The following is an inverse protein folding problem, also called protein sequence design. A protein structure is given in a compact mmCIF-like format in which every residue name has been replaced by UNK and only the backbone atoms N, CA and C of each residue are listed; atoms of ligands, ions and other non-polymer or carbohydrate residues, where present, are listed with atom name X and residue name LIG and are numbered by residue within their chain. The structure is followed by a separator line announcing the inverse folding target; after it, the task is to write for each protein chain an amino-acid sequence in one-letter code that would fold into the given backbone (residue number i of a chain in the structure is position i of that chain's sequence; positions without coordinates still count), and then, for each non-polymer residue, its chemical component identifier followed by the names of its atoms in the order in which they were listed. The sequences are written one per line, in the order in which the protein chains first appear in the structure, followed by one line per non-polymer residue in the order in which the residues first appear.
data_IF_179300261733
#
_entry.id   IF_179300261733
#
_cell.length_a   1.000
_cell.length_b   1.000
_cell.length_c   1.000
_cell.angle_alpha   90.00
_cell.angle_beta   90.00
_cell.angle_gamma   90.00
#
_symmetry.space_group_name_H-M   'P 1'
#
loop_
_entity.id
_entity.type
_entity.pdbx_description
1 polymer ?
#
# COMPACT_ATOMS: atom_id res chain seq x y z
N UNK A 1 9.41 0.44 6.86
CA UNK A 1 9.47 -0.11 5.43
C UNK A 1 11.27 -0.33 5.34
N UNK A 2 11.98 -1.16 4.88
CA UNK A 2 13.28 -1.31 4.74
C UNK A 2 13.73 -0.34 4.08
N UNK A 3 12.93 0.01 2.47
CA UNK A 3 13.31 1.04 1.46
C UNK A 3 12.88 2.17 1.70
N UNK A 4 12.58 2.84 3.38
CA UNK A 4 12.07 4.18 3.91
C UNK A 4 13.64 5.18 3.61
N UNK A 5 14.34 4.84 4.23
CA UNK A 5 15.35 5.51 4.23
C UNK A 5 16.44 5.83 3.25
N UNK A 6 16.30 4.77 1.87
CA UNK A 6 16.62 5.27 0.99
C UNK A 6 15.68 6.22 -0.19
N UNK A 7 14.46 6.04 0.24
CA UNK A 7 13.62 6.39 -0.64
C UNK A 7 13.53 8.45 -0.31
N UNK A 8 13.47 8.24 1.15
CA UNK A 8 13.22 9.94 1.65
C UNK A 8 14.80 10.56 1.39
N UNK A 9 16.25 10.48 1.13
CA UNK A 9 17.28 10.61 0.35
C UNK A 9 16.77 10.56 -1.02
N UNK A 10 16.16 9.58 -1.95
CA UNK A 10 16.01 9.79 -3.55
C UNK A 10 14.89 10.55 -3.57
N UNK A 11 14.31 10.85 -3.21
CA UNK A 11 13.06 11.60 -3.23
C UNK A 11 13.43 13.36 -2.47
N UNK A 12 13.96 13.35 -1.69
CA UNK A 12 15.13 14.61 -1.14
C UNK A 12 15.56 15.71 -2.57
N UNK A 13 16.33 15.03 -2.93
CA UNK A 13 16.79 15.09 -4.51
C UNK A 13 16.28 15.97 -5.45
N UNK A 14 15.04 15.50 -5.56
CA UNK A 14 13.93 16.59 -6.26
C UNK A 14 12.85 17.47 -5.65
N UNK A 15 13.27 17.81 -4.43
CA UNK A 15 12.45 19.02 -3.72
C UNK A 15 12.82 20.20 -4.91
N UNK A 16 14.04 20.09 -5.10
CA UNK A 16 14.77 21.68 -5.69
C UNK A 16 14.12 22.88 -5.07
N UNK A 17 13.04 23.01 -5.93
CA UNK A 17 12.42 24.92 -5.38
C UNK A 17 11.03 24.75 -4.85
N UNK A 18 11.06 23.44 -4.62
CA UNK A 18 9.45 23.23 -4.33
C UNK A 18 9.34 23.38 -2.84
N UNK A 19 8.44 24.34 -2.10
CA UNK A 19 8.12 24.55 -0.74
C UNK A 19 7.70 23.41 0.31
N UNK A 20 8.24 22.04 0.07
CA UNK A 20 7.74 20.72 0.41
C UNK A 20 8.79 20.10 1.18
N UNK A 21 8.69 20.25 2.77
CA UNK A 21 9.19 18.88 3.26
C UNK A 21 8.84 17.84 3.50
N UNK A 22 10.19 16.62 3.15
CA UNK A 22 10.28 15.48 3.25
C UNK A 22 10.31 14.97 4.71
N UNK A 23 9.36 13.94 5.59
CA UNK A 23 10.20 13.49 6.64
C UNK A 23 9.40 12.13 7.30
N UNK A 24 10.59 11.86 8.17
CA UNK A 24 9.86 10.24 8.76
C UNK A 24 8.39 10.70 9.72
N UNK A 25 7.31 9.96 9.45
CA UNK A 25 5.99 10.08 10.21
C UNK A 25 5.79 8.82 11.22
N UNK A 26 7.06 7.81 11.35
CA UNK A 26 6.79 6.44 12.15
C UNK A 26 6.39 6.74 13.28
N UNK A 27 7.53 7.62 13.96
CA UNK A 27 7.40 7.99 15.63
C UNK A 27 5.83 8.77 15.91
N UNK A 28 5.07 9.44 14.80
CA UNK A 28 3.97 10.36 15.25
C UNK A 28 2.72 9.63 14.81
N UNK A 29 2.95 8.41 13.84
CA UNK A 29 1.59 8.00 13.19
C UNK A 29 1.47 6.43 13.15
N UNK A 30 0.41 5.77 13.72
CA UNK A 30 0.19 4.41 13.88
C UNK A 30 -0.59 4.03 12.44
N UNK A 31 -0.32 3.07 11.38
CA UNK A 31 -1.56 2.79 10.26
C UNK A 31 -2.41 1.56 11.32
N UNK A 32 -3.74 1.71 10.86
CA UNK A 32 -4.43 0.29 11.57
C UNK A 32 -5.46 0.14 10.35
N UNK A 33 -5.58 -0.97 10.20
CA UNK A 33 -6.81 -1.73 9.07
C UNK A 33 -7.64 -1.85 9.75
N UNK A 34 -8.73 -1.94 9.00
CA UNK A 34 -10.06 -2.11 9.28
C UNK A 34 -10.75 -2.36 7.85
N UNK A 35 -11.16 -3.85 8.12
CA UNK A 35 -11.97 -4.61 6.85
C UNK A 35 -13.14 -5.20 7.25
N UNK A 36 -13.71 -5.87 6.17
CA UNK A 36 -15.37 -6.45 6.34
C UNK A 36 -16.25 -5.56 6.66
N UNK A 37 -17.74 -6.69 6.81
CA UNK A 37 -18.66 -5.78 6.65
C UNK A 37 -18.99 -4.96 8.14
N UNK A 38 -18.28 -5.17 9.26
CA UNK A 38 -18.53 -4.47 10.60
C UNK A 38 -17.66 -2.96 10.30
N UNK A 39 -16.99 -2.72 9.06
CA UNK A 39 -15.88 -1.28 8.85
C UNK A 39 -16.88 -0.21 9.10
N UNK A 40 -18.13 -0.36 8.74
CA UNK A 40 -18.75 1.25 8.96
C UNK A 40 -19.27 1.33 10.10
N UNK A 41 -19.26 0.56 10.78
CA UNK A 41 -20.22 0.45 12.48
C UNK A 41 -18.81 0.58 13.26
N UNK A 42 -17.81 0.38 13.07
CA UNK A 42 -16.20 0.76 14.07
C UNK A 42 -15.91 1.88 13.64
N UNK A 43 -15.88 2.43 12.08
CA UNK A 43 -15.67 3.91 11.73
C UNK A 43 -17.01 5.06 12.58
N UNK A 44 -17.83 4.44 12.46
CA UNK A 44 -19.35 5.19 13.31
C UNK A 44 -19.01 5.65 14.55
N UNK A 45 -18.40 4.86 15.11
CA UNK A 45 -17.86 5.07 16.48
C UNK A 45 -16.44 5.80 17.33
N UNK A 46 -15.73 5.83 16.01
CA UNK A 46 -14.42 6.86 15.67
C UNK A 46 -14.95 8.06 15.95
N UNK A 47 -16.59 8.30 15.65
CA UNK A 47 -17.00 9.33 14.86
C UNK A 47 -16.96 10.46 13.57
N UNK A 48 -16.67 8.76 12.74
CA UNK A 48 -16.55 9.19 11.52
C UNK A 48 -17.34 8.07 10.26
N UNK A 49 -16.97 8.70 8.54
CA UNK A 49 -17.74 7.75 8.16
C UNK A 49 -16.75 6.81 7.65
N UNK A 50 -17.63 5.75 6.58
CA UNK A 50 -16.80 5.63 5.16
C UNK A 50 -16.76 6.47 4.32
N UNK A 51 -15.54 6.51 3.96
CA UNK A 51 -15.00 7.59 2.77
C UNK A 51 -15.96 6.85 1.19
N UNK A 52 -16.03 7.98 0.38
CA UNK A 52 -17.30 7.33 -0.38
C UNK A 52 -16.51 6.81 -1.80
N UNK A 53 -15.59 7.32 -2.38
CA UNK A 53 -14.69 6.21 -3.01
C UNK A 53 -13.58 6.20 -2.57
N UNK A 54 -13.23 5.25 -3.54
CA UNK A 54 -11.66 4.74 -3.75
C UNK A 54 -10.74 5.48 -3.34
N UNK A 55 -10.03 5.70 -2.23
CA UNK A 55 -8.59 6.66 -2.18
C UNK A 55 -9.44 8.13 -1.77
N UNK A 56 -10.70 7.76 -1.35
CA UNK A 56 -11.37 9.33 -0.66
C UNK A 56 -10.59 9.27 1.05
N UNK A 57 -10.57 10.32 1.42
CA UNK A 57 -10.17 10.39 3.59
C UNK A 57 -10.85 11.30 3.74
N UNK A 58 -11.28 10.90 5.07
CA UNK A 58 -12.17 11.50 5.62
C UNK A 58 -11.44 12.14 7.29
N UNK A 59 -11.20 13.01 7.78
CA UNK A 59 -10.44 13.43 9.12
C UNK A 59 -11.39 13.01 10.09
N UNK A 60 -10.98 13.10 10.93
CA UNK A 60 -11.38 12.68 12.84
C UNK A 60 -10.46 12.89 13.45
N UNK A 61 -10.88 13.02 14.94
CA UNK A 61 -10.11 13.60 16.07
C UNK A 61 -8.99 13.18 16.17
N UNK A 62 -8.74 11.71 16.22
CA UNK A 62 -7.66 11.22 16.52
C UNK A 62 -6.59 10.75 14.89
N UNK A 63 -7.66 11.27 13.66
CA UNK A 63 -6.59 10.83 12.50
C UNK A 63 -7.34 10.77 11.04
N UNK A 64 -6.52 9.92 10.35
CA UNK A 64 -7.73 10.13 9.03
C UNK A 64 -7.84 8.79 8.65
N UNK A 65 -9.26 8.76 7.89
CA UNK A 65 -9.88 7.55 7.58
C UNK A 65 -9.66 7.46 5.70
N UNK A 66 -9.02 5.86 5.35
CA UNK A 66 -8.85 6.34 3.57
C UNK A 66 -8.93 4.83 3.14
N UNK A 67 -9.78 5.24 2.39
CA UNK A 67 -11.02 4.02 1.81
C UNK A 67 -9.79 3.53 0.48
N UNK A 68 -9.31 2.05 0.85
CA UNK A 68 -8.36 1.55 -0.09
C UNK A 68 -9.15 0.93 -0.98
N UNK A 69 -10.37 0.31 -1.15
CA UNK A 69 -10.98 0.18 -1.91
C UNK A 69 -12.36 -0.64 -1.28
N UNK A 70 -13.16 -1.47 -1.89
CA UNK A 70 -14.59 -1.84 -1.39
C UNK A 70 -14.80 -2.50 0.34
N UNK A 71 -13.83 -3.30 0.69
CA UNK A 71 -13.40 -3.76 1.30
C UNK A 71 -12.75 -3.31 2.93
N UNK A 72 -11.38 -2.51 2.11
CA UNK A 72 -10.72 -2.22 3.20
C UNK A 72 -10.52 -0.94 3.27
N UNK A 73 -10.40 -0.34 4.87
CA UNK A 73 -9.66 1.31 5.39
C UNK A 73 -8.44 1.38 5.86
N UNK A 74 -7.84 1.98 5.54
CA UNK A 74 -6.75 2.49 6.32
C UNK A 74 -6.92 3.59 7.13
N UNK A 75 -6.58 3.65 8.31
CA UNK A 75 -6.52 4.40 9.46
C UNK A 75 -5.33 5.15 10.07
N UNK A 76 -4.69 6.55 9.53
CA UNK A 76 -3.65 6.91 9.77
C UNK A 76 -4.04 8.02 10.72
N UNK A 77 -3.37 7.22 12.47
CA UNK A 77 -4.25 7.49 13.56
C UNK A 77 -2.75 8.26 14.30
N UNK A 78 -2.80 9.18 15.39
CA UNK A 78 -1.70 10.00 16.28
C UNK A 78 -1.26 8.98 17.11
N UNK A 79 -0.19 8.70 17.63
CA UNK A 79 0.57 7.59 18.12
C UNK A 79 0.07 7.67 19.22
N UNK A 80 -0.30 9.09 20.32
CA UNK A 80 -0.73 9.32 21.34
C UNK A 80 -2.44 8.71 21.44
N UNK A 81 -2.22 8.77 20.14
CA UNK A 81 -4.47 8.36 20.24
C UNK A 81 -4.74 6.38 19.92
N UNK A 82 -3.28 5.56 19.23
CA UNK A 82 -3.13 4.39 18.63
C UNK A 82 -3.97 3.48 19.89
N UNK A 83 -3.69 3.55 20.89
CA UNK A 83 -4.25 2.57 21.86
C UNK A 83 -5.58 3.01 22.33
N UNK A 84 -6.17 4.15 22.12
CA UNK A 84 -7.74 4.49 22.68
C UNK A 84 -8.32 4.13 21.46
N UNK A 85 -7.91 4.29 20.12
CA UNK A 85 -8.88 3.85 18.78
C UNK A 85 -8.46 2.55 18.73
N UNK A 86 -7.49 1.59 18.64
CA UNK A 86 -7.33 0.15 18.76
C UNK A 86 -8.79 -0.35 19.91
N UNK A 87 -8.38 0.04 21.24
CA UNK A 87 -9.09 -0.69 21.97
C UNK A 87 -10.97 -0.33 21.83
N UNK A 88 -11.15 1.07 21.21
CA UNK A 88 -12.97 1.11 20.94
C UNK A 88 -12.77 0.13 19.47
N UNK A 89 -12.10 0.00 18.10
CA UNK A 89 -12.14 -1.04 17.27
C UNK A 89 -12.55 -2.27 17.95
N UNK A 90 -11.55 -3.10 18.40
CA UNK A 90 -10.91 -4.27 19.11
C UNK A 90 -12.41 -4.31 20.07
N UNK A 91 -13.25 -3.48 20.46
CA UNK A 91 -15.09 -3.85 20.88
C UNK A 91 -16.13 -4.39 20.28
N UNK A 92 -15.70 -3.77 18.46
CA UNK A 92 -16.72 -3.80 17.37
C UNK A 92 -16.53 -4.74 16.38
N UNK A 93 -15.30 -5.28 16.42
CA UNK A 93 -14.10 -5.73 15.12
C UNK A 93 -13.22 -7.28 16.32
N UNK A 94 -13.20 -8.24 15.27
CA UNK A 94 -11.99 -9.29 16.19
C UNK A 94 -10.97 -8.68 15.69
N UNK A 95 -9.83 -8.08 16.55
CA UNK A 95 -8.26 -7.69 16.58
C UNK A 95 -7.43 -9.26 15.91
N UNK A 96 -7.03 -8.57 15.04
CA UNK A 96 -6.13 -9.52 13.76
C UNK A 96 -4.57 -8.92 13.87
N UNK A 97 -3.71 -9.37 13.25
CA UNK A 97 -2.18 -8.82 13.18
C UNK A 97 -2.21 -9.29 11.88
N UNK A 98 -0.88 -8.01 11.85
CA UNK A 98 -0.12 -7.98 10.10
C UNK A 98 -0.48 -8.90 9.11
N UNK A 99 -0.03 -10.00 10.03
CA UNK A 99 -0.17 -11.16 8.49
C UNK A 99 -1.85 -11.08 7.95
N UNK A 100 -2.60 -11.08 8.95
CA UNK A 100 -3.74 -10.87 8.11
C UNK A 100 -3.99 -9.54 7.37
N UNK A 101 -3.38 -8.51 7.21
CA UNK A 101 -3.68 -7.70 6.11
C UNK A 101 -3.03 -7.74 5.38
N UNK A 102 -1.53 -8.30 5.31
CA UNK A 102 -0.88 -8.62 4.66
C UNK A 102 -1.82 -9.31 3.15
N UNK A 103 -2.54 -10.61 3.71
CA UNK A 103 -3.42 -11.46 2.89
C UNK A 103 -4.01 -10.69 2.06
N UNK A 104 -4.96 -9.52 2.87
CA UNK A 104 -5.87 -9.03 2.07
C UNK A 104 -5.28 -7.69 1.24
N UNK A 105 -3.87 -7.25 1.47
CA UNK A 105 -3.02 -6.89 0.38
C UNK A 105 -2.68 -7.85 -0.98
N UNK A 106 -2.34 -9.11 -0.80
CA UNK A 106 -2.16 -10.14 -1.72
C UNK A 106 -3.20 -10.15 -2.46
N UNK A 107 -4.47 -10.44 -1.53
CA UNK A 107 -5.09 -10.39 -2.40
C UNK A 107 -6.60 -9.52 -3.42
N UNK A 108 -6.30 -8.31 -2.36
CA UNK A 108 -6.23 -7.22 -3.77
C UNK A 108 -5.10 -6.59 -4.38
N UNK A 109 -3.80 -7.80 -4.87
CA UNK A 109 -3.38 -7.67 -5.68
C UNK A 109 -1.96 -6.41 -5.53
N UNK A 110 -1.67 -5.66 -4.16
CA UNK A 110 -1.10 -4.80 -4.18
C UNK A 110 0.72 -5.13 -3.82
N UNK A 111 1.33 -5.19 -4.49
CA UNK A 111 2.68 -5.39 -4.29
C UNK A 111 3.66 -5.11 -3.42
N UNK A 112 4.21 -5.23 -2.38
CA UNK A 112 4.96 -5.24 -1.57
C UNK A 112 6.59 -5.01 -2.17
N UNK A 113 7.17 -3.68 -2.22
CA UNK A 113 8.48 -3.71 -2.34
C UNK A 113 9.25 -3.42 -1.65
N UNK A 114 10.16 -4.63 -1.73
CA UNK A 114 11.24 -5.15 -0.34
C UNK A 114 13.00 -4.25 -0.83
N UNK A 115 13.87 -4.37 -0.01
CA UNK A 115 15.07 -4.07 -0.55
C UNK A 115 15.63 -5.45 -1.47
N UNK A 116 15.34 -6.50 -1.59
CA UNK A 116 15.70 -7.96 -2.16
C UNK A 116 14.99 -7.64 -3.22
N UNK A 117 13.80 -6.83 -3.98
CA UNK A 117 12.82 -6.39 -5.09
C UNK A 117 13.02 -5.10 -5.30
N UNK A 118 13.45 -4.23 -5.02
CA UNK A 118 13.80 -3.04 -5.13
C UNK A 118 14.88 -2.88 -7.05
N UNK A 119 14.15 -1.70 -7.22
CA UNK A 119 14.45 -1.73 -8.90
C UNK A 119 14.55 -2.85 -9.66
N UNK A 120 14.14 -4.11 -9.42
CA UNK A 120 14.18 -5.19 -10.59
C UNK A 120 12.90 -5.18 -11.02
N UNK A 121 12.13 -4.50 -10.84
CA UNK A 121 10.46 -4.70 -11.71
C UNK A 121 10.07 -3.28 -12.36
N UNK A 122 10.00 -3.37 -13.74
CA UNK A 122 9.23 -2.08 -13.74
C UNK A 122 7.66 -1.79 -13.14
N UNK A 123 6.91 -1.07 -13.26
CA UNK A 123 5.58 -0.71 -12.45
C UNK A 123 4.88 -1.30 -12.98
N UNK A 124 4.27 -1.89 -14.71
CA UNK A 124 3.89 -3.21 -15.65
C UNK A 124 3.48 -4.26 -14.76
N UNK A 125 5.34 -4.56 -14.77
CA UNK A 125 5.54 -5.78 -14.09
C UNK A 125 4.77 -6.37 -12.74
N UNK A 126 4.87 -5.12 -12.24
CA UNK A 126 4.21 -4.99 -10.61
C UNK A 126 2.95 -4.70 -10.76
N UNK A 127 2.02 -4.81 -11.49
CA UNK A 127 0.43 -4.70 -12.08
C UNK A 127 -0.07 -3.57 -11.37
N UNK A 128 1.33 -2.61 -10.90
CA UNK A 128 0.78 -0.94 -10.36
C UNK A 128 0.14 -0.21 -10.97
N UNK A 129 -0.26 -0.26 -12.71
CA UNK A 129 -1.01 0.55 -13.29
C UNK A 129 -2.58 -0.32 -13.13
N UNK A 130 -2.79 -1.58 -13.08
CA UNK A 130 -3.92 -2.08 -12.21
C UNK A 130 -4.78 -1.58 -11.07
N UNK A 131 -3.78 -1.30 -10.05
CA UNK A 131 -4.24 -1.21 -9.02
C UNK A 131 -4.19 0.70 -8.83
N UNK A 132 -4.30 1.52 -10.03
CA UNK A 132 -4.09 2.92 -10.15
C UNK A 132 -2.87 3.47 -9.52
N UNK A 133 -1.60 2.34 -9.22
CA UNK A 133 -0.11 3.08 -9.02
C UNK A 133 0.81 3.75 -10.06
N UNK A 134 0.35 3.97 -11.01
CA UNK A 134 0.43 4.61 -12.37
C UNK A 134 -0.71 5.55 -13.09
N UNK A 135 0.00 7.12 -13.23
CA UNK A 135 -0.43 7.72 -14.08
C UNK A 135 -0.34 8.08 -15.30
N UNK A 136 -0.93 7.57 -16.44
CA UNK A 136 -0.54 7.81 -18.21
C UNK A 136 -0.73 9.42 -18.03
N UNK A 137 -1.45 10.46 -17.44
CA UNK A 137 -1.85 11.83 -17.75
C UNK A 137 -0.89 12.65 -17.09
N UNK A 138 -0.64 12.54 -16.24
CA UNK A 138 0.40 13.18 -15.27
C UNK A 138 1.37 13.67 -15.52
N UNK A 139 2.02 15.24 -15.13
CA UNK A 139 3.38 15.65 -15.46
C UNK A 139 4.52 14.43 -15.68
N UNK A 140 5.47 15.11 -16.14
CA UNK A 140 6.97 14.32 -16.63
C UNK A 140 7.11 13.55 -15.00
N UNK A 141 8.31 12.60 -15.09
CA UNK A 141 8.96 11.96 -13.62
C UNK A 141 9.26 11.33 -14.23
N UNK A 142 11.00 11.28 -13.82
CA UNK A 142 12.33 10.30 -13.86
C UNK A 142 11.62 9.05 -14.21
N UNK A 143 12.24 8.00 -15.27
CA UNK A 143 11.69 6.81 -15.62
C UNK A 143 10.47 6.94 -16.29
N UNK A 144 9.82 7.86 -16.76
CA UNK A 144 8.40 7.75 -17.61
C UNK A 144 8.46 6.68 -19.19
N UNK A 145 9.87 7.36 -19.12
CA UNK A 145 10.06 6.62 -21.01
C UNK A 145 9.90 5.43 -21.28
N UNK A 146 10.67 4.91 -19.86
CA UNK A 146 10.47 3.14 -19.89
C UNK A 146 8.90 2.78 -19.80
N UNK A 147 8.08 3.34 -18.60
CA UNK A 147 6.72 3.10 -18.50
C UNK A 147 5.62 3.20 -19.63
N UNK A 148 5.83 4.73 -20.25
CA UNK A 148 5.19 4.58 -20.95
C UNK A 148 5.74 4.18 -22.45
N UNK A 149 6.64 3.89 -23.14
CA UNK A 149 7.24 2.99 -23.76
C UNK A 149 6.91 1.39 -23.60
N UNK A 150 7.16 1.47 -22.28
CA UNK A 150 6.47 -0.56 -21.74
C UNK A 150 4.81 -0.30 -22.12
N UNK A 151 3.54 0.60 -22.53
CA UNK A 151 2.77 0.85 -22.31
C UNK A 151 1.76 0.95 -23.87
N UNK A 152 2.65 1.85 -24.14
CA UNK A 152 1.97 2.03 -25.79
C UNK A 152 2.86 1.54 -27.21
N UNK A 153 3.93 0.93 -26.72
CA UNK A 153 4.79 0.37 -27.87
C UNK A 153 5.43 -1.12 -27.41
N UNK A 154 5.24 -1.92 -25.97
CA UNK A 154 5.76 -2.90 -25.97
C UNK A 154 4.78 -3.86 -25.56
N UNK A 155 5.07 -5.33 -25.33
CA UNK A 155 4.64 -6.27 -24.67
C UNK A 155 5.14 -6.59 -22.87
N UNK A 156 4.10 -6.44 -22.33
CA UNK A 156 4.59 -6.93 -20.91
C UNK A 156 4.83 -8.01 -20.73
N UNK A 157 5.89 -9.10 -20.90
CA UNK A 157 6.23 -10.19 -20.66
C UNK A 157 6.17 -11.16 -19.79
N UNK A 158 6.44 -9.99 -18.56
CA UNK A 158 6.53 -10.60 -17.25
C UNK A 158 5.23 -10.01 -16.33
N UNK A 159 4.48 -10.57 -15.53
CA UNK A 159 3.47 -9.91 -14.41
C UNK A 159 3.76 -10.81 -13.11
N UNK A 160 2.93 -9.83 -11.77
CA UNK A 160 2.83 -10.04 -10.78
C UNK A 160 1.52 -10.89 -10.87
N UNK A 161 1.13 -12.46 -10.12
CA UNK A 161 0.77 -13.07 -9.92
C UNK A 161 0.74 -14.16 -8.50
N UNK A 162 -0.85 -14.14 -7.97
CA UNK A 162 -0.75 -14.65 -7.00
C UNK A 162 -0.70 -15.83 -6.78
N UNK A 163 -0.22 -16.71 -6.15
CA UNK A 163 -0.21 -18.11 -5.94
C UNK A 163 -0.61 -18.51 -4.79
N UNK A 164 -0.89 -19.89 -4.51
CA UNK A 164 -1.16 -20.34 -3.30
C UNK A 164 0.35 -21.32 -3.30
N UNK A 165 0.95 -21.14 -1.74
CA UNK A 165 1.86 -22.30 -1.13
C UNK A 165 1.39 -23.51 -0.44
N UNK A 166 1.99 -24.49 -1.05
CA UNK A 166 1.82 -25.30 0.10
C UNK A 166 3.52 -25.14 1.15
N UNK A 167 3.12 -25.28 2.44
CA UNK A 167 4.75 -24.88 3.50
C UNK A 167 4.41 -23.50 3.86
N UNK A 168 6.20 -23.25 4.02
CA UNK A 168 6.86 -22.33 4.15
C UNK A 168 6.59 -21.39 3.32
N UNK A 169 6.19 -19.87 3.09
CA UNK A 169 6.29 -18.93 2.44
C UNK A 169 7.96 -19.17 2.40
N UNK A 170 8.35 -18.78 1.02
CA UNK A 170 9.92 -18.44 0.76
C UNK A 170 10.47 -16.57 1.28
N UNK A 171 11.56 -16.26 1.31
CA UNK A 171 12.27 -14.83 1.23
C UNK A 171 11.57 -14.18 -0.15
N UNK A 172 11.07 -12.82 0.40
CA UNK A 172 11.44 -12.17 -0.53
C UNK A 172 12.28 -12.52 -1.50
N UNK A 173 12.70 -12.12 -3.14
CA UNK A 173 13.59 -12.33 -3.87
C UNK A 173 14.29 -13.54 -3.85
N UNK A 174 13.50 -14.64 -3.60
CA UNK A 174 13.63 -15.83 -3.73
C UNK A 174 13.33 -16.35 -5.48
N UNK A 175 13.72 -16.92 -6.09
CA UNK A 175 13.47 -17.56 -8.07
C UNK A 175 12.51 -18.89 -7.10
N UNK A 176 11.14 -18.28 -8.10
CA UNK A 176 10.47 -19.69 -8.22
C UNK A 176 10.99 -20.58 -9.58
N UNK A 177 10.54 -21.55 -9.43
CA UNK A 177 10.79 -22.47 -10.65
C UNK A 177 9.64 -22.70 -10.85
N UNK A 178 8.90 -23.48 -12.16
CA UNK A 178 8.07 -24.44 -12.16
C UNK A 178 8.35 -25.41 -13.58
N UNK A 179 8.33 -26.65 -13.06
CA UNK A 179 8.90 -28.06 -13.79
C UNK A 179 8.13 -28.04 -15.00
N UNK A 180 7.15 -27.77 -15.51
CA UNK A 180 5.75 -27.54 -16.59
C UNK A 180 6.33 -25.99 -17.55
N UNK A 181 7.27 -24.96 -16.73
CA UNK A 181 7.37 -23.76 -17.58
C UNK A 181 8.82 -23.89 -18.17
N UNK A 182 9.28 -23.72 -19.14
CA UNK A 182 10.67 -23.63 -19.64
C UNK A 182 11.05 -22.19 -18.94
#
# INVERSE_FOLDING_TARGET
SDIQPGMLKKLGMYVLRSKVKLSDANSDIVLLGVAGTGAAAALKALGTGIPSSQYDVLRFEEGTAIRLDEHRIQLAVHANAAVPVWNKLASLASPVGTPAWRWLEIAAGVPHITLATQEEFVPQMANLELIGGVSFTKGCYPGQEIVARTKYLGKVKRRTYRAHLEGDCPPAGTDLFSPDLP
#
